data_IF_258610623849
#
_entry.id   IF_258610623849
#
_cell.length_a   1.000
_cell.length_b   1.000
_cell.length_c   1.000
_cell.angle_alpha   90.00
_cell.angle_beta   90.00
_cell.angle_gamma   90.00
#
_symmetry.space_group_name_H-M   'P 1'
#
loop_
_entity.id
_entity.type
_entity.pdbx_description
1 polymer ?
#
# COMPACT_ATOMS: atom_id res chain seq x y z
N UNK A 1 -21.45 34.61 37.47
CA UNK A 1 -20.12 34.83 37.34
C UNK A 1 -19.05 32.96 36.83
N UNK A 2 -19.09 32.08 37.68
CA UNK A 2 -18.27 31.02 37.50
C UNK A 2 -19.23 30.30 36.01
N UNK A 3 -20.49 30.03 36.09
CA UNK A 3 -21.13 29.57 34.72
C UNK A 3 -20.91 30.37 33.52
N UNK A 4 -20.57 31.79 33.12
CA UNK A 4 -20.29 32.40 31.81
C UNK A 4 -18.58 31.84 31.78
N UNK A 5 -17.87 31.65 32.87
CA UNK A 5 -16.42 31.35 32.80
C UNK A 5 -16.07 30.28 32.10
N UNK A 6 -17.57 29.12 32.64
CA UNK A 6 -17.57 27.92 31.63
C UNK A 6 -17.77 27.66 30.56
N UNK A 7 -19.03 28.38 29.94
CA UNK A 7 -19.27 28.65 28.91
C UNK A 7 -18.40 28.97 28.12
N UNK A 8 -17.63 30.44 28.75
CA UNK A 8 -16.38 30.68 28.02
C UNK A 8 -15.16 29.96 27.34
N UNK A 9 -14.86 29.57 28.20
CA UNK A 9 -13.54 28.09 28.02
C UNK A 9 -14.03 27.43 27.05
N UNK A 10 -15.00 26.56 27.30
CA UNK A 10 -16.12 25.97 26.47
C UNK A 10 -15.91 26.30 25.23
N UNK A 11 -16.57 27.36 24.68
CA UNK A 11 -16.54 27.89 23.20
C UNK A 11 -15.38 27.75 22.62
N UNK A 12 -14.08 28.72 23.13
CA UNK A 12 -12.41 28.56 23.14
C UNK A 12 -12.04 27.16 22.73
N UNK A 13 -12.26 26.56 23.68
CA UNK A 13 -11.84 25.00 23.50
C UNK A 13 -12.66 24.49 22.09
N UNK A 14 -13.55 24.85 21.61
CA UNK A 14 -14.66 24.55 19.97
C UNK A 14 -13.82 25.24 19.18
N UNK A 15 -13.56 26.64 19.26
CA UNK A 15 -12.92 26.86 18.78
C UNK A 15 -11.69 26.19 18.20
N UNK A 16 -10.86 26.81 19.07
CA UNK A 16 -9.36 25.60 18.43
C UNK A 16 -9.82 24.70 18.13
N UNK A 17 -10.36 23.33 18.69
CA UNK A 17 -10.41 22.41 18.28
C UNK A 17 -10.92 21.76 16.64
N UNK A 18 -12.25 22.79 16.41
CA UNK A 18 -12.40 23.67 15.12
C UNK A 18 -11.29 23.82 14.07
N UNK A 19 -10.90 25.13 14.50
CA UNK A 19 -9.54 25.45 13.79
C UNK A 19 -8.38 24.43 13.77
N UNK A 20 -7.79 23.66 14.41
CA UNK A 20 -6.81 22.55 14.54
C UNK A 20 -7.18 21.07 13.08
N UNK A 21 -8.88 20.75 13.20
CA UNK A 21 -9.01 20.48 12.17
C UNK A 21 -9.31 20.58 11.25
N UNK A 22 -9.47 21.64 10.64
CA UNK A 22 -9.29 22.31 9.42
C UNK A 22 -8.17 22.54 9.48
N UNK A 23 -7.38 23.18 9.95
CA UNK A 23 -6.15 23.19 9.29
C UNK A 23 -5.01 21.72 8.80
N UNK A 24 -5.62 20.96 9.89
CA UNK A 24 -5.33 19.26 9.68
C UNK A 24 -5.77 19.27 7.85
N UNK A 25 -6.85 19.23 7.98
CA UNK A 25 -7.46 18.48 6.75
C UNK A 25 -7.29 19.50 5.43
N UNK A 26 -6.95 20.62 5.24
CA UNK A 26 -7.24 21.65 4.51
C UNK A 26 -5.58 22.68 4.33
N UNK A 27 -5.21 22.71 5.24
CA UNK A 27 -3.63 23.37 5.02
C UNK A 27 -2.61 22.49 4.13
N UNK A 28 -2.40 22.57 3.28
CA UNK A 28 -1.01 22.06 2.16
C UNK A 28 0.29 22.41 3.10
N UNK A 29 0.62 23.58 4.04
CA UNK A 29 1.85 24.13 4.28
C UNK A 29 2.12 22.85 5.53
N UNK A 30 0.76 22.42 6.40
CA UNK A 30 0.40 21.77 7.54
C UNK A 30 1.12 20.54 7.53
N UNK A 31 0.28 19.87 6.34
CA UNK A 31 0.17 18.52 5.94
C UNK A 31 1.38 18.53 5.41
N UNK A 32 2.22 19.02 4.42
CA UNK A 32 3.50 18.68 4.45
C UNK A 32 4.85 18.89 5.27
N UNK A 33 4.73 19.75 6.24
CA UNK A 33 5.44 19.77 7.23
C UNK A 33 5.02 18.62 8.19
N UNK A 34 4.02 17.92 8.29
CA UNK A 34 3.87 16.70 8.99
C UNK A 34 3.91 15.43 8.20
N UNK A 35 4.55 15.48 6.87
CA UNK A 35 4.80 14.39 6.14
C UNK A 35 6.68 14.43 5.87
N UNK A 36 6.77 15.59 5.70
CA UNK A 36 8.54 15.75 5.87
C UNK A 36 8.55 15.22 7.68
N UNK A 37 7.71 15.71 8.64
CA UNK A 37 8.18 15.48 9.91
C UNK A 37 8.16 13.83 10.18
N UNK A 38 7.03 13.11 9.30
CA UNK A 38 7.19 11.63 9.35
C UNK A 38 8.91 11.15 8.65
N UNK A 39 9.08 11.45 7.44
CA UNK A 39 9.89 11.08 6.69
C UNK A 39 11.35 10.94 7.78
N UNK A 40 11.84 12.67 8.52
CA UNK A 40 12.81 12.74 8.98
C UNK A 40 12.77 12.10 10.79
N UNK A 41 11.48 11.15 11.23
CA UNK A 41 11.70 10.49 12.30
C UNK A 41 11.68 8.90 11.64
N UNK A 42 11.53 8.78 10.25
CA UNK A 42 11.38 7.13 9.72
C UNK A 42 12.85 6.78 9.20
N UNK A 43 13.17 7.59 8.42
CA UNK A 43 14.73 7.54 8.11
C UNK A 43 15.76 8.28 9.17
N UNK A 44 15.29 8.62 9.58
CA UNK A 44 16.78 9.48 10.89
C UNK A 44 17.45 10.17 10.09
N UNK A 45 16.61 11.28 9.63
CA UNK A 45 17.51 12.32 8.32
C UNK A 45 16.88 13.47 8.68
N UNK A 46 17.76 14.95 8.36
CA UNK A 46 17.15 16.29 8.69
C UNK A 46 16.36 16.76 7.69
N UNK A 47 15.06 17.30 7.67
CA UNK A 47 14.22 17.77 6.71
C UNK A 47 14.86 18.60 5.47
N UNK A 48 16.32 19.06 5.47
CA UNK A 48 16.91 19.62 4.52
C UNK A 48 17.19 18.14 3.26
N UNK A 49 17.13 16.99 3.64
CA UNK A 49 17.17 15.72 3.30
C UNK A 49 16.12 15.38 1.90
N UNK A 50 14.82 16.38 2.49
CA UNK A 50 13.89 15.83 1.39
C UNK A 50 13.29 17.01 0.95
N UNK A 51 13.21 16.90 -0.75
CA UNK A 51 12.78 18.48 -1.57
C UNK A 51 11.52 17.61 -1.59
N UNK A 52 10.10 18.54 -2.00
CA UNK A 52 8.70 18.25 -1.66
C UNK A 52 9.08 19.05 -3.31
N UNK A 53 8.33 18.19 -4.64
CA UNK A 53 8.52 18.37 -6.15
C UNK A 53 7.29 18.95 -6.30
N UNK A 54 5.83 18.22 -6.08
CA UNK A 54 5.21 18.40 -6.08
C UNK A 54 3.58 17.81 -4.89
N UNK A 55 2.92 18.15 -5.29
CA UNK A 55 1.68 17.58 -3.64
C UNK A 55 -0.01 17.72 -5.11
N UNK A 56 -0.63 16.75 -4.26
CA UNK A 56 -2.25 16.63 -4.85
C UNK A 56 -2.47 16.77 -3.07
N UNK A 57 -3.81 17.93 -3.36
CA UNK A 57 -4.81 18.57 -2.07
C UNK A 57 -5.57 17.53 -2.25
N UNK A 58 -6.06 17.45 -0.68
CA UNK A 58 -7.23 16.81 -0.08
C UNK A 58 -8.46 16.88 -0.56
N UNK A 59 -9.37 16.15 -0.60
CA UNK A 59 -10.52 16.40 -1.85
C UNK A 59 -11.26 14.83 -1.57
N UNK A 60 -12.49 15.16 -1.70
CA UNK A 60 -13.65 14.31 -2.01
C UNK A 60 -13.91 13.52 -3.32
N UNK A 61 -13.47 12.45 -3.17
CA UNK A 61 -13.60 11.21 -4.67
C UNK A 61 -14.97 10.19 -4.78
N UNK A 62 -15.30 10.63 -5.68
CA UNK A 62 -16.28 9.34 -6.10
C UNK A 62 -16.00 8.50 -6.24
N UNK A 63 -16.04 7.14 -5.67
CA UNK A 63 -15.73 5.32 -6.00
C UNK A 63 -17.01 4.70 -6.11
N UNK A 64 -17.29 4.30 -7.34
CA UNK A 64 -18.20 3.14 -7.37
C UNK A 64 -18.23 1.91 -6.20
N UNK A 65 -19.66 1.76 -5.70
CA UNK A 65 -20.01 1.04 -4.80
C UNK A 65 -20.65 -0.46 -4.81
N UNK A 66 -20.33 -0.54 -6.43
CA UNK A 66 -20.99 -1.45 -7.26
C UNK A 66 -22.34 -2.00 -7.64
N UNK A 67 -23.05 -0.86 -6.50
CA UNK A 67 -24.32 -0.89 -6.79
C UNK A 67 -25.14 0.29 -7.65
N UNK A 68 -26.05 -0.14 -8.17
CA UNK A 68 -26.85 0.15 -9.13
C UNK A 68 -26.89 1.59 -9.08
N UNK A 69 -27.80 2.09 -7.58
CA UNK A 69 -27.55 3.63 -7.64
C UNK A 69 -27.16 4.50 -6.47
N UNK A 70 -25.52 3.94 -6.37
CA UNK A 70 -24.53 4.54 -5.43
C UNK A 70 -23.18 5.02 -5.91
N UNK A 71 -22.88 6.11 -5.77
CA UNK A 71 -21.34 6.79 -5.34
C UNK A 71 -21.14 7.29 -4.03
N UNK A 72 -20.36 5.96 -3.24
CA UNK A 72 -19.61 6.48 -2.24
C UNK A 72 -19.00 7.82 -2.17
N UNK A 73 -19.07 8.68 -1.72
CA UNK A 73 -17.98 9.66 -1.20
C UNK A 73 -17.17 9.45 -0.58
N UNK A 74 -16.08 9.42 -0.85
CA UNK A 74 -14.50 8.80 -0.10
C UNK A 74 -13.73 10.40 0.44
N UNK A 75 -13.56 10.54 1.45
CA UNK A 75 -12.04 11.64 1.70
C UNK A 75 -10.95 11.14 1.22
N UNK A 76 -9.97 12.03 0.33
CA UNK A 76 -8.44 11.24 0.19
C UNK A 76 -7.35 12.88 0.58
N UNK A 77 -6.73 12.50 1.49
CA UNK A 77 -6.03 13.38 2.03
C UNK A 77 -4.86 13.54 1.12
N UNK A 78 -4.23 14.57 1.55
CA UNK A 78 -2.87 14.77 0.72
C UNK A 78 -1.75 14.17 0.30
N UNK A 79 -1.31 14.09 -0.61
CA UNK A 79 -0.08 13.12 -0.70
C UNK A 79 0.85 13.89 -1.95
N UNK A 80 2.07 13.84 -1.35
CA UNK A 80 3.25 14.55 -1.93
C UNK A 80 4.45 13.77 -2.72
N UNK A 81 4.61 14.17 -3.84
CA UNK A 81 5.76 13.64 -4.29
C UNK A 81 7.07 13.79 -3.85
N UNK A 82 7.52 12.92 -3.17
CA UNK A 82 9.50 13.67 -2.69
C UNK A 82 10.25 12.99 -3.09
N UNK A 83 11.26 13.85 -3.68
CA UNK A 83 13.09 13.66 -3.87
C UNK A 83 13.71 13.52 -2.74
N UNK A 84 14.43 11.80 -2.92
CA UNK A 84 15.09 11.63 -1.26
C UNK A 84 16.15 10.86 -2.02
N UNK A 85 17.53 11.11 -1.52
CA UNK A 85 18.68 10.30 -2.16
C UNK A 85 19.00 9.99 -3.55
N UNK A 86 18.26 11.04 -4.31
CA UNK A 86 18.38 10.63 -5.80
C UNK A 86 16.98 9.93 -6.77
N UNK A 87 16.24 8.89 -5.46
CA UNK A 87 14.95 8.74 -6.00
C UNK A 87 13.75 9.55 -5.64
N UNK A 88 12.73 9.38 -6.17
CA UNK A 88 11.45 10.15 -6.06
C UNK A 88 10.12 8.65 -5.22
N UNK A 89 9.80 9.48 -4.40
CA UNK A 89 8.53 8.61 -3.68
C UNK A 89 7.39 9.63 -3.12
N UNK A 90 6.47 8.74 -3.35
CA UNK A 90 5.23 9.65 -2.78
C UNK A 90 4.90 9.48 -1.20
N UNK A 91 4.92 9.98 -0.50
CA UNK A 91 4.34 10.25 1.21
C UNK A 91 2.68 10.60 0.92
N UNK A 92 2.12 9.52 1.87
CA UNK A 92 0.13 9.65 1.80
C UNK A 92 -0.05 9.31 3.22
N UNK A 93 -1.50 10.09 2.99
CA UNK A 93 -2.03 9.85 4.51
C UNK A 93 -3.25 8.71 4.42
N UNK A 94 -3.04 7.96 5.56
CA UNK A 94 -4.20 6.98 5.66
C UNK A 94 -4.82 6.54 6.73
N UNK A 95 -6.36 6.86 7.22
CA UNK A 95 -6.38 7.12 8.61
C UNK A 95 -5.41 7.26 9.64
N UNK A 96 -5.34 8.55 9.51
CA UNK A 96 -4.15 9.60 10.20
C UNK A 96 -2.97 9.45 10.16
N UNK A 97 -2.25 7.99 9.45
CA UNK A 97 -1.05 7.41 9.92
C UNK A 97 -0.12 8.44 8.22
N UNK A 98 0.86 8.02 7.96
CA UNK A 98 1.75 8.64 7.47
C UNK A 98 2.53 7.63 6.57
N UNK A 99 2.51 7.00 5.43
CA UNK A 99 3.42 6.06 5.17
C UNK A 99 3.97 6.55 3.43
N UNK A 100 5.21 5.73 2.99
CA UNK A 100 5.78 6.19 1.64
C UNK A 100 6.32 4.95 0.87
N UNK A 101 6.76 5.45 0.15
CA UNK A 101 6.76 3.97 -0.94
C UNK A 101 8.24 4.05 -1.26
N UNK A 102 9.11 4.84 -0.41
CA UNK A 102 10.76 4.62 -0.77
C UNK A 102 11.12 3.12 -0.71
N UNK A 103 11.22 2.38 -0.02
CA UNK A 103 11.72 1.01 -0.25
C UNK A 103 11.08 0.00 -1.29
N UNK A 104 9.73 0.45 -1.89
CA UNK A 104 8.78 -0.64 -2.94
C UNK A 104 10.39 -1.37 -3.92
N UNK A 105 10.85 -0.48 -4.95
CA UNK A 105 11.91 -1.15 -5.62
C UNK A 105 13.02 -2.26 -4.60
N UNK A 106 13.21 -1.73 -3.43
CA UNK A 106 14.00 -2.93 -2.76
C UNK A 106 13.32 -3.98 -1.99
N UNK A 107 11.79 -4.10 -1.86
CA UNK A 107 11.05 -4.90 -1.09
C UNK A 107 11.02 -6.09 -2.61
N UNK A 108 10.64 -5.02 -2.91
CA UNK A 108 10.35 -6.04 -4.63
C UNK A 108 11.57 -7.10 -5.19
N UNK A 109 12.74 -6.37 -4.97
CA UNK A 109 14.15 -7.28 -5.63
C UNK A 109 14.56 -8.25 -4.43
N UNK A 110 14.00 -7.87 -2.94
CA UNK A 110 14.19 -8.89 -1.82
C UNK A 110 13.49 -9.99 -2.13
N UNK A 111 12.26 -9.53 -2.02
CA UNK A 111 10.84 -10.67 -2.47
C UNK A 111 11.22 -11.43 -3.75
N UNK A 112 11.34 -10.98 -4.82
CA UNK A 112 11.86 -11.93 -5.66
C UNK A 112 12.75 -12.77 -6.00
N UNK A 113 13.91 -12.06 -4.98
CA UNK A 113 14.94 -13.21 -5.38
C UNK A 113 15.01 -14.32 -4.04
N UNK A 114 14.28 -13.82 -2.93
CA UNK A 114 13.83 -15.03 -2.01
C UNK A 114 13.14 -16.02 -2.63
N UNK A 115 11.49 -15.32 -3.34
CA UNK A 115 10.99 -16.66 -4.28
C UNK A 115 11.57 -17.54 -5.16
N UNK A 116 12.76 -17.05 -5.89
CA UNK A 116 13.69 -17.28 -7.04
C UNK A 116 14.21 -18.77 -5.96
N UNK A 117 15.09 -18.31 -5.00
CA UNK A 117 15.87 -19.45 -3.95
C UNK A 117 14.53 -20.59 -3.17
N UNK A 118 13.72 -20.18 -3.37
CA UNK A 118 12.04 -21.15 -2.63
C UNK A 118 11.55 -21.49 -3.14
N UNK A 119 10.94 -20.85 -4.44
CA UNK A 119 9.98 -21.53 -5.00
C UNK A 119 10.08 -21.91 -6.30
N UNK A 120 10.40 -20.87 -7.18
CA UNK A 120 11.00 -21.25 -8.45
C UNK A 120 11.78 -19.98 -9.08
N UNK A 121 12.84 -20.62 -9.96
CA UNK A 121 13.70 -19.61 -10.33
C UNK A 121 13.25 -18.66 -11.77
N UNK A 122 12.12 -19.01 -11.94
CA UNK A 122 11.43 -18.15 -13.21
C UNK A 122 10.70 -17.37 -12.99
N UNK A 123 10.52 -17.14 -11.38
CA UNK A 123 9.49 -15.91 -11.09
C UNK A 123 10.39 -14.63 -11.15
N UNK A 124 10.09 -13.52 -11.60
CA UNK A 124 10.43 -12.07 -12.13
C UNK A 124 9.95 -11.13 -11.19
N UNK A 125 8.90 -11.05 -10.51
CA UNK A 125 8.65 -10.10 -9.64
C UNK A 125 7.78 -10.55 -9.37
N UNK A 126 6.64 -9.33 -8.24
CA UNK A 126 5.56 -9.38 -7.26
C UNK A 126 5.11 -8.23 -7.65
N UNK A 127 3.73 -7.78 -7.71
CA UNK A 127 2.96 -6.66 -7.60
C UNK A 127 3.30 -6.03 -5.96
N UNK A 128 3.03 -4.87 -6.02
CA UNK A 128 3.59 -4.38 -4.29
C UNK A 128 3.35 -2.72 -4.83
N UNK A 129 2.00 -2.47 -3.32
CA UNK A 129 2.34 -0.73 -3.66
C UNK A 129 2.39 -0.64 -1.78
N UNK A 130 2.33 1.09 -1.70
CA UNK A 130 2.75 1.32 -0.77
C UNK A 130 1.60 1.07 0.24
N UNK A 131 0.58 0.49 0.55
CA UNK A 131 -0.34 -0.21 0.74
C UNK A 131 -0.46 -1.39 1.52
N UNK A 132 0.25 -2.02 0.35
CA UNK A 132 1.05 -3.67 1.25
C UNK A 132 1.70 -3.32 2.47
N UNK A 133 3.44 -2.37 1.93
CA UNK A 133 3.53 -1.96 3.38
C UNK A 133 3.26 -1.65 4.35
N UNK A 134 2.54 -0.64 4.69
CA UNK A 134 1.17 0.11 5.46
C UNK A 134 1.00 -1.17 6.06
N UNK A 135 0.09 -2.15 5.61
CA UNK A 135 -0.80 -3.33 6.07
C UNK A 135 0.15 -4.48 6.87
N UNK A 136 1.22 -4.45 6.29
CA UNK A 136 2.39 -5.51 6.95
C UNK A 136 2.59 -4.67 8.31
N UNK A 137 3.29 -3.40 8.48
CA UNK A 137 3.67 -2.69 9.67
C UNK A 137 2.87 -2.73 10.57
N UNK A 138 1.30 -2.12 10.01
CA UNK A 138 -0.30 -2.12 11.09
C UNK A 138 -0.21 -3.78 11.38
N UNK A 139 -0.50 -5.23 10.89
CA UNK A 139 -0.46 -6.11 11.26
C UNK A 139 0.49 -6.98 12.17
N UNK A 140 1.41 -6.64 11.52
CA UNK A 140 2.37 -7.31 12.35
C UNK A 140 3.12 -6.55 13.29
N UNK A 141 2.36 -5.26 13.84
CA UNK A 141 2.96 -4.28 15.28
C UNK A 141 4.45 -3.98 15.16
N UNK A 142 4.78 -3.28 13.85
CA UNK A 142 6.02 -2.75 13.72
C UNK A 142 5.77 -1.62 13.50
N UNK A 143 4.38 -0.56 13.22
CA UNK A 143 4.81 0.82 13.38
C UNK A 143 4.81 1.25 11.83
N UNK A 144 4.45 2.41 11.29
CA UNK A 144 4.58 3.31 10.23
C UNK A 144 5.99 3.93 9.76
N UNK A 145 6.59 3.82 11.15
CA UNK A 145 8.18 4.41 10.87
C UNK A 145 9.18 3.43 10.91
N UNK A 146 8.63 1.98 10.89
CA UNK A 146 9.55 0.87 10.54
C UNK A 146 10.19 0.93 9.40
N UNK A 147 11.78 0.52 9.45
CA UNK A 147 12.44 0.14 8.24
C UNK A 147 12.52 -1.30 7.94
N UNK A 148 11.78 -2.00 6.86
CA UNK A 148 11.78 -3.03 6.22
C UNK A 148 13.41 -3.15 5.70
N UNK A 149 13.96 -4.33 6.19
CA UNK A 149 15.02 -5.16 5.88
C UNK A 149 14.55 -6.40 5.25
N UNK A 150 15.98 -6.71 4.70
CA UNK A 150 15.67 -7.97 3.97
C UNK A 150 15.33 -9.63 4.26
N UNK A 151 15.60 -9.62 5.89
CA UNK A 151 15.33 -10.47 6.74
C UNK A 151 14.02 -10.44 6.92
N UNK A 152 13.02 -9.76 6.64
CA UNK A 152 11.61 -9.61 7.19
C UNK A 152 10.72 -9.92 6.01
N UNK A 153 11.45 -10.29 4.77
CA UNK A 153 10.91 -10.86 3.07
C UNK A 153 9.84 -11.94 3.58
N UNK A 154 10.36 -12.82 4.15
CA UNK A 154 9.59 -14.10 4.40
C UNK A 154 8.25 -14.01 4.84
N UNK A 155 8.61 -13.39 6.21
CA UNK A 155 7.24 -12.52 6.87
C UNK A 155 6.45 -11.83 6.32
N UNK A 156 7.21 -10.96 5.15
CA UNK A 156 6.32 -9.33 4.79
C UNK A 156 5.61 -10.74 3.45
N UNK A 157 5.90 -11.65 2.51
CA UNK A 157 5.68 -12.19 1.47
C UNK A 157 4.23 -13.30 2.50
N UNK A 158 4.38 -13.79 3.91
CA UNK A 158 3.46 -14.61 4.34
C UNK A 158 2.14 -13.79 4.15
N UNK A 159 2.29 -12.46 5.00
CA UNK A 159 1.04 -11.76 5.41
C UNK A 159 0.30 -11.34 4.18
N UNK A 160 0.56 -11.55 3.30
CA UNK A 160 -0.32 -11.25 1.61
C UNK A 160 -1.54 -11.93 2.24
N UNK A 161 -2.20 -12.43 3.21
CA UNK A 161 -3.35 -13.39 3.63
C UNK A 161 -5.04 -12.79 4.28
N UNK A 162 -4.35 -11.42 4.83
CA UNK A 162 -5.30 -10.65 5.66
C UNK A 162 -5.70 -9.61 5.06
N UNK A 163 -6.49 -9.76 4.50
CA UNK A 163 -7.68 -8.54 3.48
C UNK A 163 -8.64 -9.55 2.35
N UNK A 164 -9.97 -9.25 3.26
CA UNK A 164 -10.98 -9.73 2.11
C UNK A 164 -11.52 -9.39 0.95
N UNK A 165 -10.33 -8.38 0.69
CA UNK A 165 -10.36 -7.72 -1.17
C UNK A 165 -8.61 -7.52 -1.40
N UNK A 166 -8.02 -7.76 -1.39
CA UNK A 166 -6.61 -7.76 -1.62
C UNK A 166 -6.18 -8.91 -2.59
N UNK A 167 -6.19 -8.73 -3.92
CA UNK A 167 -5.32 -9.53 -5.09
C UNK A 167 -4.28 -9.47 -5.28
N UNK A 168 -3.28 -10.34 -4.84
CA UNK A 168 -1.87 -10.25 -5.21
C UNK A 168 -1.42 -11.28 -6.08
N UNK A 169 -0.48 -10.06 -7.25
CA UNK A 169 -0.47 -10.80 -8.21
C UNK A 169 1.33 -11.14 -8.57
N UNK A 170 1.58 -12.25 -8.62
CA UNK A 170 2.66 -12.44 -8.96
C UNK A 170 3.68 -12.83 -9.98
N UNK A 171 4.41 -11.94 -10.75
CA UNK A 171 4.32 -12.73 -12.20
C UNK A 171 5.66 -13.43 -12.70
N UNK A 172 5.25 -14.13 -13.52
CA UNK A 172 5.98 -15.18 -13.55
C UNK A 172 6.45 -15.12 -15.23
N UNK A 173 7.95 -15.21 -15.72
CA UNK A 173 8.26 -15.45 -17.39
C UNK A 173 8.41 -17.05 -16.81
N UNK A 174 7.35 -17.80 -17.80
CA UNK A 174 7.04 -18.97 -18.06
C UNK A 174 7.95 -19.04 -19.02
N UNK A 175 8.59 -20.53 -19.00
CA UNK A 175 9.39 -20.33 -20.15
C UNK A 175 8.32 -21.00 -21.42
N UNK A 176 9.10 -21.10 -22.70
CA UNK A 176 8.12 -21.69 -23.79
C UNK A 176 7.27 -22.89 -23.31
N UNK A 177 6.26 -22.62 -22.77
CA UNK A 177 5.59 -23.89 -22.38
C UNK A 177 4.34 -24.37 -23.10
N UNK A 178 4.02 -25.03 -23.71
CA UNK A 178 2.51 -25.95 -24.22
C UNK A 178 1.70 -24.97 -24.04
N UNK A 179 0.61 -24.74 -24.63
CA UNK A 179 -0.63 -24.02 -23.56
C UNK A 179 -1.44 -25.56 -22.92
N UNK A 180 -1.21 -26.77 -23.47
CA UNK A 180 -1.31 -27.98 -22.35
C UNK A 180 -1.04 -28.05 -20.86
N UNK A 181 0.19 -28.09 -21.26
CA UNK A 181 1.11 -28.01 -20.06
C UNK A 181 1.23 -26.56 -18.79
N UNK A 182 0.68 -25.05 -19.27
CA UNK A 182 0.14 -24.20 -18.21
C UNK A 182 -0.42 -24.43 -17.49
N UNK A 183 -1.84 -25.12 -17.47
CA UNK A 183 -2.58 -25.16 -16.42
C UNK A 183 -1.51 -26.32 -15.17
N UNK A 184 -1.07 -27.15 -15.16
CA UNK A 184 -0.13 -28.38 -14.48
C UNK A 184 1.04 -27.57 -14.07
N UNK A 185 1.83 -26.80 -14.85
CA UNK A 185 2.86 -25.70 -14.31
C UNK A 185 2.32 -24.89 -13.42
N UNK A 186 1.19 -23.89 -13.33
CA UNK A 186 1.00 -23.12 -12.73
C UNK A 186 0.48 -23.97 -11.41
N UNK A 187 -0.40 -24.80 -10.95
CA UNK A 187 -0.38 -25.99 -10.10
C UNK A 187 0.64 -26.40 -9.30
N UNK A 188 1.77 -26.47 -10.03
CA UNK A 188 3.19 -26.96 -9.34
C UNK A 188 3.69 -25.89 -8.85
N UNK A 189 3.66 -24.68 -9.14
CA UNK A 189 4.72 -23.50 -8.60
C UNK A 189 3.34 -23.14 -7.46
N UNK A 190 1.70 -23.23 -7.57
CA UNK A 190 1.06 -22.66 -6.30
C UNK A 190 0.96 -23.88 -5.36
N UNK A 191 1.76 -24.99 -5.42
CA UNK A 191 1.54 -25.90 -4.05
C UNK A 191 3.01 -25.48 -3.46
N UNK A 192 4.49 -25.28 -4.75
CA UNK A 192 5.32 -25.02 -4.01
C UNK A 192 5.40 -23.62 -3.06
N UNK A 193 4.41 -22.55 -3.61
CA UNK A 193 4.08 -21.39 -2.91
C UNK A 193 3.78 -22.04 -0.65
N UNK A 194 2.45 -22.47 -1.37
CA UNK A 194 1.49 -23.47 -0.68
C UNK A 194 2.67 -24.25 0.78
N UNK A 195 3.87 -24.48 0.22
CA UNK A 195 4.51 -25.33 0.93
C UNK A 195 5.92 -23.93 1.79
N UNK A 196 5.79 -22.70 1.67
CA UNK A 196 6.42 -22.03 2.01
C UNK A 196 5.48 -20.72 2.50
N UNK A 197 4.29 -20.35 2.19
CA UNK A 197 3.70 -19.32 2.52
C UNK A 197 2.29 -19.78 3.02
N UNK A 198 1.67 -19.27 4.05
CA UNK A 198 0.21 -19.58 4.28
C UNK A 198 -0.34 -18.64 3.10
N UNK A 199 -1.32 -19.36 2.02
CA UNK A 199 -1.81 -18.65 1.41
C UNK A 199 -3.64 -19.44 1.24
N UNK A 200 -4.54 -18.36 1.15
CA UNK A 200 -5.65 -18.41 1.35
C UNK A 200 -6.50 -19.03 0.15
N UNK A 201 -6.44 -18.45 -1.15
CA UNK A 201 -6.94 -18.70 -2.17
C UNK A 201 -6.09 -18.48 -3.89
N UNK A 202 -5.75 -19.38 -4.93
CA UNK A 202 -4.74 -19.01 -5.71
C UNK A 202 -5.55 -19.44 -7.09
N UNK A 203 -5.80 -18.04 -7.93
CA UNK A 203 -6.24 -18.00 -9.14
C UNK A 203 -5.17 -18.45 -10.01
N UNK A 204 -5.48 -18.17 -11.26
CA UNK A 204 -4.49 -18.54 -12.48
C UNK A 204 -5.11 -17.40 -13.46
N UNK A 205 -4.17 -16.67 -13.77
CA UNK A 205 -4.82 -16.44 -15.09
C UNK A 205 -3.50 -16.13 -16.20
N UNK A 206 -4.01 -16.29 -17.35
CA UNK A 206 -2.80 -16.95 -18.54
C UNK A 206 -3.14 -15.86 -19.38
N UNK A 207 -1.91 -14.88 -19.84
CA UNK A 207 -2.55 -14.05 -20.88
C UNK A 207 -1.43 -14.67 -22.30
N UNK A 208 -2.16 -14.27 -23.26
CA UNK A 208 -1.73 -15.09 -24.76
C UNK A 208 -0.48 -14.95 -24.77
N UNK A 209 0.43 -13.90 -24.65
CA UNK A 209 1.88 -12.98 -24.94
C UNK A 209 2.78 -13.80 -23.80
N UNK A 210 2.57 -15.63 -23.48
CA UNK A 210 3.58 -16.12 -22.76
C UNK A 210 3.87 -15.97 -21.66
N UNK A 211 3.25 -14.98 -20.54
CA UNK A 211 3.16 -14.25 -19.35
C UNK A 211 2.06 -15.41 -18.37
N UNK A 212 2.70 -15.75 -17.30
CA UNK A 212 1.99 -16.55 -16.24
C UNK A 212 1.59 -15.77 -15.62
N UNK A 213 0.08 -14.52 -14.91
CA UNK A 213 0.25 -13.97 -13.49
C UNK A 213 -0.31 -15.22 -12.84
N UNK A 214 -0.14 -15.26 -12.06
CA UNK A 214 -0.86 -16.01 -10.41
C UNK A 214 -1.34 -14.64 -9.69
N UNK A 215 -2.75 -14.72 -9.51
CA UNK A 215 -3.46 -14.47 -9.05
C UNK A 215 -4.04 -14.90 -7.85
N UNK A 216 -2.84 -14.21 -6.48
CA UNK A 216 -3.67 -15.00 -5.17
C UNK A 216 -4.57 -13.77 -4.55
N UNK A 217 -6.12 -14.64 -4.09
CA UNK A 217 -6.80 -14.23 -4.09
C UNK A 217 -6.82 -15.03 -2.32
N UNK A 218 -7.64 -13.76 -1.31
CA UNK A 218 -7.97 -14.41 -0.06
C UNK A 218 -10.00 -14.85 -0.09
N UNK A 219 -9.90 -15.93 0.57
CA UNK A 219 -11.28 -16.60 -0.05
C UNK A 219 -12.44 -16.35 0.58
N UNK A 220 -12.86 -15.46 0.65
CA UNK A 220 -14.33 -14.63 1.29
C UNK A 220 -14.78 -13.45 0.43
N UNK A 221 -14.51 -13.84 -0.68
CA UNK A 221 -15.74 -13.28 -2.22
C UNK A 221 -15.10 -13.27 -3.38
N UNK A 222 -16.09 -14.23 -4.32
CA UNK A 222 -16.17 -13.96 -5.95
C UNK A 222 -17.19 -13.08 -5.98
N UNK A 223 -16.85 -11.51 -6.44
CA UNK A 223 -17.21 -10.71 -7.22
C UNK A 223 -16.51 -9.37 -7.76
N UNK A 224 -17.00 -9.57 -9.08
CA UNK A 224 -16.64 -8.80 -10.42
C UNK A 224 -16.21 -7.32 -9.82
N UNK A 225 -15.37 -6.32 -10.58
CA UNK A 225 -15.10 -5.00 -10.67
C UNK A 225 -13.74 -4.75 -10.83
N UNK A 226 -13.33 -3.94 -11.92
CA UNK A 226 -12.37 -2.90 -12.15
C UNK A 226 -10.83 -2.74 -11.41
N UNK A 227 -9.69 -3.42 -11.33
CA UNK A 227 -8.42 -2.93 -11.14
C UNK A 227 -8.50 -1.70 -12.77
N UNK A 228 -8.17 -0.61 -12.76
CA UNK A 228 -7.61 0.62 -12.85
C UNK A 228 -7.59 2.00 -12.19
N UNK A 229 -6.62 3.34 -12.70
CA UNK A 229 -6.26 4.33 -12.23
C UNK A 229 -5.22 4.73 -10.96
N UNK A 230 -4.37 3.88 -11.84
CA UNK A 230 -2.86 5.50 -11.45
C UNK A 230 -3.01 6.37 -12.91
N UNK A 231 -2.82 7.30 -13.04
CA UNK A 231 -3.12 8.38 -13.99
C UNK A 231 -4.42 9.43 -13.25
N UNK A 232 -4.36 10.08 -13.23
CA UNK A 232 -3.97 11.25 -12.99
C UNK A 232 -3.49 12.26 -11.47
#
# INVERSE_FOLDING_TARGET
KKSIIIVAVVVICFAVFGAYKFVDTYSHSYAENKAINYLCQKYDEDASAFEVLDYQQARYVRRDNGHFFGYKREWVDFSFKVKYKGKIMFVKKYNRVYFDDYQITDIQKWGTDWLKENVDENIVGFDLDSYDILQYQQNKNKGNYYIMMQTDIEEFLDSFTYNDNSTYTFYFCVPKIDPENITPYAFNIVNKLNTKLTLNEISTQYEDDGKLELKVQDSKYIDWRHIWEHID
#
